data_IF_192259020593
#
_entry.id   IF_192259020593
#
_cell.length_a   1.000
_cell.length_b   1.000
_cell.length_c   1.000
_cell.angle_alpha   90.00
_cell.angle_beta   90.00
_cell.angle_gamma   90.00
#
_symmetry.space_group_name_H-M   'P 1'
#
loop_
_entity.id
_entity.type
_entity.pdbx_description
1 polymer ?
#
# COMPACT_ATOMS: atom_id res chain seq x y z
N UNK A 1 -0.14 17.73 6.78
CA UNK A 1 -0.22 16.83 5.58
C UNK A 1 -2.30 17.06 5.63
N UNK A 2 -2.68 18.08 4.43
CA UNK A 2 -4.06 17.65 4.12
C UNK A 2 -5.14 16.84 4.89
N UNK A 3 -6.47 17.34 5.34
CA UNK A 3 -7.36 16.46 5.81
C UNK A 3 -8.08 15.41 5.16
N UNK A 4 -7.87 15.96 3.91
CA UNK A 4 -8.67 14.77 3.00
C UNK A 4 -7.78 13.52 2.61
N UNK A 5 -6.10 13.28 3.16
CA UNK A 5 -5.36 12.41 2.67
C UNK A 5 -5.49 11.52 4.29
N UNK A 6 -5.59 12.30 5.35
CA UNK A 6 -5.86 11.83 6.29
C UNK A 6 -6.73 10.72 6.15
N UNK A 7 -8.31 11.62 6.08
CA UNK A 7 -9.32 10.68 5.82
C UNK A 7 -9.20 9.32 4.65
N UNK A 8 -8.33 9.50 3.67
CA UNK A 8 -8.26 8.46 3.19
C UNK A 8 -7.53 7.69 3.36
N UNK A 9 -6.44 7.46 4.13
CA UNK A 9 -6.17 6.69 4.98
C UNK A 9 -6.88 5.85 5.81
N UNK A 10 -7.30 6.16 6.80
CA UNK A 10 -8.46 5.87 7.48
C UNK A 10 -9.48 5.75 7.32
N UNK A 11 -10.38 5.33 5.62
CA UNK A 11 -10.74 4.98 5.20
C UNK A 11 -10.93 3.36 4.64
N UNK A 12 -10.02 4.08 4.10
CA UNK A 12 -9.32 2.02 3.60
C UNK A 12 -9.04 1.67 4.14
N UNK A 13 -7.93 2.13 5.33
CA UNK A 13 -7.64 0.96 6.29
C UNK A 13 -8.89 -0.02 6.91
N UNK A 14 -9.96 0.56 7.46
CA UNK A 14 -11.51 0.81 7.89
C UNK A 14 -11.74 -0.70 7.26
N UNK A 15 -12.16 -0.43 5.82
CA UNK A 15 -12.23 -1.12 4.61
C UNK A 15 -11.64 -2.62 4.52
N UNK A 16 -10.09 -2.07 4.39
CA UNK A 16 -9.36 -3.37 4.94
C UNK A 16 -9.77 -4.44 6.03
N UNK A 17 -9.94 -3.56 7.05
CA UNK A 17 -10.26 -4.37 8.23
C UNK A 17 -12.01 -5.19 8.43
N UNK A 18 -12.94 -4.94 7.93
CA UNK A 18 -13.92 -5.25 7.47
C UNK A 18 -14.37 -6.19 6.29
N UNK A 19 -12.78 -6.66 5.47
CA UNK A 19 -12.50 -7.73 4.69
C UNK A 19 -11.95 -8.66 5.85
N UNK A 20 -10.99 -8.53 6.70
CA UNK A 20 -10.07 -9.06 7.13
C UNK A 20 -10.28 -9.87 8.56
N UNK A 21 -10.87 -9.26 9.02
CA UNK A 21 -11.23 -9.25 10.92
C UNK A 21 -12.16 -10.57 11.55
N UNK A 22 -12.82 -11.09 9.94
CA UNK A 22 -13.93 -11.87 10.57
C UNK A 22 -13.66 -13.46 9.81
N UNK A 23 -12.09 -13.54 9.24
CA UNK A 23 -11.59 -14.64 8.46
C UNK A 23 -10.66 -15.57 9.66
N UNK A 24 -10.72 -17.24 9.71
CA UNK A 24 -9.92 -17.56 10.50
C UNK A 24 -8.76 -18.02 9.77
N UNK A 25 -7.57 -17.83 10.57
CA UNK A 25 -6.32 -17.71 9.67
C UNK A 25 -5.84 -18.91 8.71
N UNK A 26 -6.67 -20.33 8.50
CA UNK A 26 -6.61 -21.04 7.58
C UNK A 26 -7.24 -20.13 6.35
N UNK A 27 -8.73 -19.72 6.45
CA UNK A 27 -9.19 -18.82 5.47
C UNK A 27 -7.85 -17.84 5.04
N UNK A 28 -7.61 -16.88 6.10
CA UNK A 28 -6.55 -15.95 5.76
C UNK A 28 -5.37 -16.44 4.60
N UNK A 29 -4.84 -17.67 5.00
CA UNK A 29 -3.55 -17.99 4.32
C UNK A 29 -4.19 -19.11 3.21
N UNK A 30 -4.95 -19.42 3.00
CA UNK A 30 -5.42 -20.09 1.80
C UNK A 30 -4.79 -19.00 0.64
N UNK A 31 -4.57 -19.86 -0.24
CA UNK A 31 -4.03 -18.91 -1.48
C UNK A 31 -4.88 -20.01 -2.39
N UNK A 32 -5.52 -19.38 -3.38
CA UNK A 32 -6.56 -19.48 -4.59
C UNK A 32 -5.79 -20.05 -5.59
N UNK A 33 -4.53 -19.94 -6.03
CA UNK A 33 -3.24 -20.58 -6.56
C UNK A 33 -1.95 -20.43 -5.83
N UNK A 34 -1.31 -21.66 -6.49
CA UNK A 34 0.24 -20.96 -6.43
C UNK A 34 0.99 -20.66 -6.56
N UNK A 35 0.45 -19.67 -7.28
CA UNK A 35 1.43 -18.45 -8.17
C UNK A 35 0.49 -17.21 -7.72
N UNK A 36 -0.36 -17.42 -6.54
CA UNK A 36 -0.78 -16.51 -6.46
C UNK A 36 -1.19 -15.92 -5.24
N UNK A 37 -0.90 -14.93 -4.60
CA UNK A 37 -1.26 -14.23 -3.21
C UNK A 37 -2.00 -14.60 -2.38
N UNK A 38 -2.00 -15.28 -1.25
CA UNK A 38 -3.18 -15.22 -0.21
C UNK A 38 -3.77 -14.08 0.31
N UNK A 39 -4.70 -13.63 1.38
CA UNK A 39 -5.30 -12.64 1.76
C UNK A 39 -4.00 -11.95 2.72
N UNK A 40 -3.06 -12.98 3.43
CA UNK A 40 -2.33 -12.77 4.82
C UNK A 40 -0.71 -11.37 3.67
N UNK A 41 -0.59 -12.84 2.83
CA UNK A 41 0.22 -12.11 1.90
C UNK A 41 -0.25 -10.78 1.34
N UNK A 42 -0.91 -10.34 0.78
CA UNK A 42 -1.48 -9.47 0.54
C UNK A 42 -1.58 -8.62 1.77
N UNK A 43 -2.07 -8.22 2.99
CA UNK A 43 -2.02 -7.86 4.29
C UNK A 43 -0.53 -7.19 4.23
N UNK A 44 0.66 -8.39 4.03
CA UNK A 44 1.75 -7.90 4.31
C UNK A 44 2.64 -6.74 3.70
N UNK A 45 2.12 -7.55 2.31
CA UNK A 45 2.26 -6.32 1.63
C UNK A 45 2.00 -4.65 1.77
N UNK A 46 1.07 -4.78 1.85
CA UNK A 46 0.66 -3.54 2.53
C UNK A 46 1.56 -2.82 3.84
N UNK A 47 1.56 -3.32 4.50
CA UNK A 47 2.96 -3.46 5.95
C UNK A 47 3.80 -2.88 5.21
N UNK A 48 4.87 -3.71 4.48
CA UNK A 48 6.09 -3.18 3.94
C UNK A 48 5.89 -2.02 2.94
N UNK A 49 4.72 -1.59 2.58
CA UNK A 49 4.51 -0.43 1.75
C UNK A 49 4.81 0.92 2.51
N UNK A 50 3.98 0.77 3.12
CA UNK A 50 3.95 1.61 4.74
C UNK A 50 5.41 1.73 5.28
N UNK A 51 5.99 1.14 5.69
CA UNK A 51 7.66 1.46 5.28
C UNK A 51 8.40 1.39 3.94
N UNK A 52 8.44 1.49 3.52
CA UNK A 52 9.09 1.83 2.31
C UNK A 52 8.88 3.19 1.97
N UNK A 53 7.43 3.29 1.83
CA UNK A 53 7.18 4.79 1.66
C UNK A 53 7.69 5.79 2.69
N UNK A 54 7.95 5.84 3.82
CA UNK A 54 8.91 6.33 4.76
C UNK A 54 10.11 7.13 4.45
N UNK A 55 10.95 5.73 4.03
CA UNK A 55 11.96 5.59 3.52
C UNK A 55 12.65 6.58 1.71
N UNK A 56 11.30 6.34 1.01
CA UNK A 56 11.32 6.84 -0.44
C UNK A 56 11.57 8.40 -0.15
N UNK A 57 10.39 9.20 0.70
CA UNK A 57 9.95 10.29 1.18
C UNK A 57 11.22 11.21 2.07
N UNK A 58 12.03 9.76 2.76
CA UNK A 58 12.79 10.83 3.50
C UNK A 58 13.73 11.00 2.57
N UNK A 59 14.35 10.13 1.56
CA UNK A 59 15.84 10.36 0.93
C UNK A 59 14.93 11.08 -0.41
N UNK A 60 13.99 11.23 -0.85
CA UNK A 60 13.17 12.45 -1.73
C UNK A 60 13.56 14.12 -1.26
N UNK A 61 13.34 13.91 0.04
CA UNK A 61 13.15 14.86 0.69
C UNK A 61 15.03 16.09 1.08
N UNK A 62 15.87 15.18 0.78
CA UNK A 62 17.29 15.35 0.66
C UNK A 62 17.84 15.67 -0.34
N UNK A 63 16.93 15.12 -1.29
CA UNK A 63 18.08 15.07 -3.08
C UNK A 63 17.99 17.19 -3.00
N UNK A 64 19.00 17.38 -3.18
CA UNK A 64 19.42 18.58 -3.53
C UNK A 64 18.41 19.15 -5.12
N UNK A 65 18.15 18.41 -6.09
CA UNK A 65 17.84 18.91 -7.07
C UNK A 65 16.39 18.57 -6.85
N UNK A 66 15.28 19.82 -8.01
CA UNK A 66 13.88 19.73 -8.11
C UNK A 66 13.82 19.00 -9.57
N UNK A 67 12.72 18.21 -10.02
CA UNK A 67 12.49 17.70 -11.28
C UNK A 67 11.66 18.31 -11.79
N UNK A 68 11.57 18.99 -12.75
CA UNK A 68 10.48 19.61 -13.61
C UNK A 68 9.97 18.31 -14.31
N UNK A 69 9.16 17.58 -13.61
CA UNK A 69 8.04 16.73 -14.62
C UNK A 69 6.69 17.13 -14.31
N UNK A 70 5.96 16.71 -15.18
CA UNK A 70 4.84 16.91 -15.28
C UNK A 70 4.02 15.70 -13.92
N UNK A 71 2.43 15.99 -13.85
CA UNK A 71 1.99 15.01 -12.64
C UNK A 71 1.52 14.16 -13.29
N UNK A 72 1.39 12.90 -12.58
CA UNK A 72 0.99 11.71 -13.65
C UNK A 72 -0.46 11.43 -13.08
N UNK A 73 -1.14 10.61 -14.19
CA UNK A 73 -3.31 10.41 -13.78
C UNK A 73 -2.65 8.81 -12.96
N UNK A 74 -2.35 9.21 -11.73
CA UNK A 74 -1.93 7.48 -11.17
C UNK A 74 -3.77 6.72 -10.92
N UNK A 75 -4.51 7.32 -10.51
CA UNK A 75 -5.54 7.22 -9.92
C UNK A 75 -6.47 5.84 -11.11
N UNK A 76 -6.42 6.27 -11.88
CA UNK A 76 -6.81 4.98 -13.43
C UNK A 76 -6.12 4.07 -13.88
N UNK A 77 -4.76 4.29 -13.84
CA UNK A 77 -3.10 3.54 -13.62
C UNK A 77 -3.25 2.50 -12.57
N UNK A 78 -3.46 2.77 -10.85
CA UNK A 78 -3.62 1.95 -9.76
C UNK A 78 -4.90 1.05 -9.74
N UNK A 79 -5.95 1.70 -10.25
CA UNK A 79 -7.21 1.29 -9.80
C UNK A 79 -7.71 -0.27 -10.97
N UNK A 80 -7.06 0.52 -11.61
CA UNK A 80 -7.30 -0.70 -13.04
C UNK A 80 -7.08 -1.95 -12.49
N UNK A 81 -7.62 -2.92 -12.55
CA UNK A 81 -7.08 -4.36 -12.09
C UNK A 81 -6.65 -5.13 -13.38
N UNK A 82 -7.20 -4.93 -14.60
CA UNK A 82 -6.40 -5.45 -15.91
C UNK A 82 -4.54 -5.04 -16.03
N UNK A 83 -4.07 -4.06 -15.66
CA UNK A 83 -2.99 -3.45 -15.27
C UNK A 83 -2.37 -4.76 -14.57
N UNK A 84 -1.60 -5.18 -14.79
CA UNK A 84 -0.57 -5.90 -14.07
C UNK A 84 0.89 -5.46 -13.75
N UNK A 85 0.89 -5.56 -12.43
CA UNK A 85 2.42 -4.93 -11.48
C UNK A 85 3.23 -5.97 -10.90
N UNK A 86 4.11 -6.08 -11.24
CA UNK A 86 5.09 -7.07 -10.65
C UNK A 86 5.40 -6.53 -8.93
N UNK A 87 5.22 -6.88 -7.81
CA UNK A 87 6.10 -6.01 -7.02
C UNK A 87 7.66 -6.31 -7.07
N UNK A 88 8.28 -5.27 -6.28
CA UNK A 88 9.97 -5.43 -5.97
C UNK A 88 9.96 -6.61 -5.31
N UNK A 89 10.97 -7.23 -5.17
CA UNK A 89 11.56 -8.12 -3.84
C UNK A 89 11.45 -7.60 -2.96
N UNK A 90 12.23 -6.51 -2.31
CA UNK A 90 11.78 -5.65 -1.32
C UNK A 90 10.80 -5.14 -0.50
N UNK A 91 9.60 -5.15 -1.66
CA UNK A 91 7.97 -5.38 -0.65
C UNK A 91 7.51 -6.91 -1.29
N UNK A 92 7.73 -8.12 -1.31
CA UNK A 92 7.56 -9.33 -1.38
C UNK A 92 7.43 -9.79 -0.17
N UNK A 93 5.71 -10.48 -0.34
CA UNK A 93 5.68 -10.87 1.34
C UNK A 93 6.34 -11.80 2.00
N UNK A 94 6.90 -12.26 2.79
CA UNK A 94 6.61 -13.65 3.16
C UNK A 94 5.96 -15.09 2.75
N UNK A 95 6.63 -15.78 2.84
CA UNK A 95 6.03 -17.45 2.42
C UNK A 95 4.95 -18.07 3.53
N UNK A 96 5.50 -17.80 4.90
CA UNK A 96 5.59 -18.00 6.12
C UNK A 96 3.32 -17.32 6.65
N UNK A 97 3.08 -18.64 7.35
CA UNK A 97 1.67 -18.21 7.55
C UNK A 97 1.40 -17.05 8.64
N UNK A 98 0.48 -16.26 8.81
CA UNK A 98 0.07 -15.42 9.49
C UNK A 98 -1.35 -15.18 10.57
N UNK A 99 -0.99 -15.14 11.66
CA UNK A 99 -2.53 -14.47 12.77
C UNK A 99 -2.86 -13.75 11.81
N UNK A 100 -4.66 -13.58 11.78
CA UNK A 100 -5.33 -12.68 11.46
C UNK A 100 -4.68 -11.23 12.59
N UNK A 101 -5.14 -11.57 13.67
CA UNK A 101 -4.83 -10.27 14.95
C UNK A 101 -3.53 -10.00 14.66
N UNK A 102 -2.52 -10.46 14.76
CA UNK A 102 -0.99 -10.48 14.65
C UNK A 102 -1.12 -9.48 12.99
N UNK A 103 -1.85 -9.38 12.26
CA UNK A 103 -1.33 -8.83 10.74
C UNK A 103 -2.37 -7.28 11.15
N UNK A 104 -3.31 -7.80 11.61
CA UNK A 104 -4.26 -6.29 12.32
C UNK A 104 -3.13 -5.30 13.00
N UNK A 105 -2.72 -5.87 13.70
CA UNK A 105 -1.67 -5.20 14.85
C UNK A 105 -0.78 -4.67 14.18
N UNK A 106 0.11 -5.32 12.99
CA UNK A 106 1.20 -4.80 11.90
C UNK A 106 0.99 -4.07 11.07
N UNK A 107 -0.48 -3.88 10.50
CA UNK A 107 -0.79 -3.12 9.57
C UNK A 107 -1.43 -1.81 10.60
N UNK A 108 -1.67 -1.34 11.71
CA UNK A 108 -2.24 -0.41 12.87
C UNK A 108 -0.43 0.21 12.61
N UNK A 109 -0.05 -0.55 13.12
CA UNK A 109 2.08 0.07 13.60
C UNK A 109 2.51 0.44 12.29
N UNK A 110 2.07 -0.37 11.57
CA UNK A 110 3.14 0.41 10.31
C UNK A 110 1.91 1.95 9.86
N UNK A 111 1.87 2.15 9.83
CA UNK A 111 0.07 3.31 9.43
C UNK A 111 0.84 4.14 10.23
N UNK A 112 0.79 3.86 11.54
CA UNK A 112 0.70 4.91 12.79
C UNK A 112 2.05 5.19 12.34
N UNK A 113 3.33 4.98 12.27
CA UNK A 113 4.52 4.96 12.42
C UNK A 113 4.85 6.04 11.06
N UNK A 114 4.37 5.41 9.46
CA UNK A 114 3.93 6.37 8.32
C UNK A 114 3.66 7.89 8.93
N UNK A 115 2.07 7.88 10.04
CA UNK A 115 1.50 8.92 9.73
C UNK A 115 2.28 9.57 10.55
N UNK A 116 3.27 9.25 11.51
CA UNK A 116 4.19 9.95 12.68
C UNK A 116 5.43 10.57 11.57
N UNK A 117 5.97 10.16 10.71
CA UNK A 117 6.62 10.47 10.15
C UNK A 117 6.44 11.67 9.44
N UNK A 118 5.12 11.50 8.66
CA UNK A 118 4.62 12.84 7.35
C UNK A 118 4.20 13.99 8.67
N UNK A 119 4.07 13.50 9.98
CA UNK A 119 3.64 14.91 10.82
C UNK A 119 5.22 15.22 10.84
N UNK A 120 6.05 14.93 10.78
CA UNK A 120 7.11 15.50 10.95
C UNK A 120 8.05 16.58 9.88
N UNK A 121 7.03 16.62 8.61
CA UNK A 121 7.56 17.37 7.20
C UNK A 121 7.39 18.59 7.20
N UNK A 122 7.84 19.69 7.97
CA UNK A 122 7.55 21.06 8.53
C UNK A 122 7.09 22.09 6.99
N UNK A 123 7.95 21.76 6.25
CA UNK A 123 7.55 22.51 4.69
C UNK A 123 6.99 21.49 3.75
N UNK A 124 5.85 21.08 3.75
CA UNK A 124 4.87 19.89 2.64
C UNK A 124 5.13 20.84 1.59
N UNK A 125 5.20 22.17 1.26
CA UNK A 125 5.16 22.70 -0.38
C UNK A 125 6.41 21.56 -1.17
N UNK A 126 7.48 21.23 0.01
CA UNK A 126 8.19 20.46 -0.94
C UNK A 126 7.88 18.79 -1.40
N UNK A 127 7.08 18.44 -1.19
CA UNK A 127 6.11 16.66 -1.40
C UNK A 127 6.16 17.36 -3.00
N UNK A 128 5.31 18.15 -3.33
CA UNK A 128 4.76 18.87 -4.82
C UNK A 128 5.86 19.15 -5.85
N UNK A 129 7.58 18.89 -4.92
CA UNK A 129 8.33 19.70 -6.45
C UNK A 129 9.54 18.86 -5.65
N UNK A 130 9.53 17.54 -5.52
CA UNK A 130 10.30 16.97 -5.11
C UNK A 130 9.53 15.55 -5.49
N UNK A 131 10.98 14.50 -6.16
CA UNK A 131 10.35 13.31 -6.94
C UNK A 131 11.13 11.90 -6.63
N UNK A 132 10.77 11.16 -6.62
CA UNK A 132 11.16 9.76 -6.89
C UNK A 132 10.84 8.42 -7.59
N UNK A 133 11.56 8.28 -8.51
CA UNK A 133 11.54 7.03 -9.15
C UNK A 133 11.11 6.05 -8.69
N UNK A 134 9.53 5.62 -9.25
CA UNK A 134 8.72 4.41 -8.60
C UNK A 134 8.73 3.21 -9.68
N UNK A 135 9.31 1.95 -9.19
CA UNK A 135 9.67 0.94 -10.18
C UNK A 135 8.47 1.06 -11.51
N UNK A 136 7.11 0.59 -10.99
CA UNK A 136 6.39 0.77 -12.41
C UNK A 136 5.84 1.82 -13.13
N UNK A 137 5.84 3.00 -12.22
CA UNK A 137 5.03 3.99 -12.66
C UNK A 137 5.54 5.21 -13.00
N UNK A 138 7.21 5.21 -12.79
CA UNK A 138 8.42 6.33 -13.46
C UNK A 138 8.44 7.08 -12.10
N UNK A 139 8.70 8.50 -12.82
CA UNK A 139 8.93 9.38 -11.86
C UNK A 139 7.61 9.58 -11.12
N UNK A 140 7.89 9.96 -9.58
CA UNK A 140 6.57 10.36 -9.06
C UNK A 140 6.96 11.78 -8.16
N UNK A 141 5.79 12.35 -8.10
CA UNK A 141 6.31 13.33 -7.11
C UNK A 141 5.75 13.11 -5.48
N UNK A 142 6.27 13.27 -4.16
CA UNK A 142 6.42 12.88 -3.19
C UNK A 142 5.11 12.97 -2.75
N UNK A 143 4.18 14.12 -2.89
CA UNK A 143 2.81 14.15 -2.54
C UNK A 143 1.96 12.90 -3.46
N UNK A 144 2.23 12.78 -4.49
CA UNK A 144 1.77 11.40 -5.29
C UNK A 144 2.57 10.00 -4.40
N UNK A 145 3.33 10.16 -4.36
CA UNK A 145 4.18 8.48 -3.09
C UNK A 145 3.10 8.88 -2.02
N UNK A 146 2.40 9.67 -1.42
CA UNK A 146 1.55 9.72 -0.44
C UNK A 146 0.16 9.48 -0.93
N UNK A 147 -0.31 10.21 -2.16
CA UNK A 147 -1.55 9.16 -2.88
C UNK A 147 -1.60 8.26 -3.01
N UNK A 148 -0.53 7.35 -3.52
CA UNK A 148 -0.61 6.36 -3.88
C UNK A 148 -0.59 5.05 -2.79
N UNK A 149 -0.18 5.55 -1.34
CA UNK A 149 -0.86 4.51 -0.72
C UNK A 149 -1.88 4.16 -0.04
N UNK A 150 -3.20 5.18 -0.36
CA UNK A 150 -4.32 4.87 -0.03
C UNK A 150 -5.11 4.32 -1.61
N UNK A 151 -4.67 4.47 -2.64
CA UNK A 151 -4.96 3.78 -3.92
C UNK A 151 -4.39 2.60 -3.89
N UNK A 152 -3.12 2.12 -3.38
CA UNK A 152 -2.90 0.61 -3.58
C UNK A 152 -3.35 0.02 -2.45
N UNK A 153 -3.75 0.40 -0.93
CA UNK A 153 -4.32 -0.25 -0.58
C UNK A 153 -6.26 -0.87 -0.88
N UNK A 154 -6.64 0.32 -1.59
CA UNK A 154 -8.15 0.17 -2.27
C UNK A 154 -8.13 -0.53 -3.35
N UNK A 155 -6.72 -0.50 -3.77
CA UNK A 155 -6.41 -2.16 -5.10
C UNK A 155 -6.48 -3.06 -5.11
N UNK A 156 -6.12 -3.29 -3.75
CA UNK A 156 -5.61 -4.71 -2.79
C UNK A 156 -7.04 -5.10 -1.91
N UNK A 157 -7.44 -4.04 -1.74
CA UNK A 157 -8.83 -4.71 -0.93
C UNK A 157 -10.00 -5.29 -2.11
N UNK A 158 -9.58 -4.81 -3.50
CA UNK A 158 -10.36 -5.52 -4.37
C UNK A 158 -9.70 -6.82 -4.54
N UNK A 159 -8.18 -6.90 -4.58
CA UNK A 159 -7.57 -7.92 -4.75
C UNK A 159 -8.57 -9.42 -3.68
N UNK A 160 -8.28 -8.75 -2.44
CA UNK A 160 -9.01 -9.81 -1.50
C UNK A 160 -10.07 -10.34 -1.63
N UNK A 161 -10.89 -9.19 -2.15
CA UNK A 161 -12.39 -9.82 -2.38
C UNK A 161 -12.17 -10.94 -3.96
N UNK A 162 -11.35 -10.85 -4.39
CA UNK A 162 -11.16 -11.97 -6.05
C UNK A 162 -10.55 -13.03 -5.53
N UNK A 163 -9.64 -12.80 -4.43
CA UNK A 163 -9.02 -14.43 -3.42
C UNK A 163 -10.38 -14.89 -2.68
N UNK A 164 -10.85 -14.29 -2.05
CA UNK A 164 -11.82 -14.71 -1.31
C UNK A 164 -13.43 -15.86 -2.19
N UNK A 165 -13.24 -15.16 -3.67
CA UNK A 165 -14.28 -16.03 -4.11
C UNK A 165 -13.85 -16.95 -5.35
N UNK A 166 -12.40 -16.49 -4.98
CA UNK A 166 -11.61 -18.06 -6.03
C UNK A 166 -11.59 -19.31 -4.90
N UNK A 167 -11.06 -18.79 -3.53
CA UNK A 167 -10.76 -19.93 -2.79
C UNK A 167 -12.38 -20.36 -2.43
N UNK A 168 -13.51 -20.03 -2.00
CA UNK A 168 -14.98 -20.08 -2.27
C UNK A 168 -15.69 -21.14 -3.42
N UNK A 169 -15.04 -20.91 -4.23
CA UNK A 169 -15.22 -21.50 -5.55
C UNK A 169 -14.96 -23.04 -5.55
N UNK A 170 -13.69 -23.07 -5.20
CA UNK A 170 -13.12 -24.60 -4.44
C UNK A 170 -13.16 -25.29 -3.72
N UNK A 171 -14.27 -25.19 -2.94
CA UNK A 171 -15.30 -26.11 -2.52
C UNK A 171 -15.96 -27.31 -2.86
#
# INVERSE_FOLDING_TARGET
>A
MNTFVKDKFYEMRNQLFEEITLLSDAQFNRKPDKDKWSIAQVCQHLVLLDERVITVISSGLKKMDSFQNERKEIHTIVLDRSIKFIAPEMIEPSIEPFEVLQMVDLLNDSRKELMRFLSTIEDESKLAKKSVMHPALGELFLDQWIELIYLHEQRHIEQIKEVKLLCEVER
#
